data_IF_663002198453
#
_entry.id   IF_663002198453
#
_cell.length_a   1.000
_cell.length_b   1.000
_cell.length_c   1.000
_cell.angle_alpha   90.00
_cell.angle_beta   90.00
_cell.angle_gamma   90.00
#
_symmetry.space_group_name_H-M   'P 1'
#
loop_
_entity.id
_entity.type
_entity.pdbx_description
1 polymer ?
#
# COMPACT_ATOMS: atom_id res chain seq x y z
N UNK A 1 -46.87 40.33 -52.10
CA UNK A 1 -46.63 41.84 -51.75
C UNK A 1 -46.54 41.89 -50.25
N UNK A 2 -45.25 42.63 -49.92
CA UNK A 2 -45.34 43.25 -48.67
C UNK A 2 -44.54 42.51 -47.18
N UNK A 3 -43.64 42.62 -47.44
CA UNK A 3 -42.44 42.48 -46.32
C UNK A 3 -42.99 42.78 -44.86
N UNK A 4 -42.69 42.59 -43.45
CA UNK A 4 -42.29 43.22 -42.68
C UNK A 4 -41.33 42.06 -41.54
N UNK A 5 -39.90 42.67 -41.73
CA UNK A 5 -39.56 42.97 -40.49
C UNK A 5 -39.47 41.94 -38.87
N UNK A 6 -38.49 41.02 -38.54
CA UNK A 6 -37.94 41.16 -37.61
C UNK A 6 -37.99 41.68 -35.95
N UNK A 7 -38.15 41.19 -35.13
CA UNK A 7 -37.56 40.72 -33.63
C UNK A 7 -37.36 40.25 -32.97
N UNK A 8 -35.93 39.86 -32.70
CA UNK A 8 -35.85 38.59 -32.29
C UNK A 8 -34.97 39.46 -30.98
N UNK A 9 -35.94 39.58 -29.30
CA UNK A 9 -35.06 39.49 -28.63
C UNK A 9 -34.22 38.37 -27.53
N UNK A 10 -32.86 39.56 -27.76
CA UNK A 10 -31.56 39.20 -26.98
C UNK A 10 -31.37 39.44 -25.66
N UNK A 11 -31.59 38.23 -25.17
CA UNK A 11 -31.71 38.14 -23.69
C UNK A 11 -29.88 37.92 -23.86
N UNK A 12 -29.01 39.25 -23.30
CA UNK A 12 -27.96 39.18 -22.95
C UNK A 12 -27.44 38.55 -21.92
N UNK A 13 -27.00 37.19 -21.70
CA UNK A 13 -26.69 36.57 -20.57
C UNK A 13 -24.94 36.78 -20.35
N UNK A 14 -24.96 37.65 -19.10
CA UNK A 14 -23.15 38.12 -18.84
C UNK A 14 -22.31 36.89 -19.07
N UNK A 15 -20.90 37.03 -19.23
CA UNK A 15 -19.94 35.87 -19.03
C UNK A 15 -19.53 35.50 -17.64
N UNK A 16 -19.78 34.86 -17.22
CA UNK A 16 -19.66 34.14 -16.01
C UNK A 16 -18.31 33.38 -15.95
N UNK A 17 -17.13 34.39 -15.71
CA UNK A 17 -15.64 34.16 -15.39
C UNK A 17 -15.74 32.56 -14.43
N UNK A 18 -14.41 31.77 -14.93
CA UNK A 18 -14.73 30.42 -13.97
C UNK A 18 -13.59 30.56 -12.93
N UNK A 19 -14.15 29.53 -11.81
CA UNK A 19 -13.75 29.82 -10.48
C UNK A 19 -12.24 29.87 -10.75
N UNK A 20 -10.79 30.78 -10.12
CA UNK A 20 -9.92 30.36 -10.00
C UNK A 20 -9.24 29.64 -9.04
N UNK A 21 -9.58 28.29 -9.60
CA UNK A 21 -9.07 27.58 -8.13
C UNK A 21 -7.50 27.47 -8.34
N UNK A 22 -7.43 28.00 -6.75
CA UNK A 22 -6.02 28.60 -5.81
C UNK A 22 -5.72 27.46 -5.12
N UNK A 23 -5.15 26.53 -5.80
CA UNK A 23 -5.01 25.09 -5.36
C UNK A 23 -4.21 25.53 -3.45
N UNK A 24 -4.93 25.30 -2.44
CA UNK A 24 -4.23 25.36 -0.83
C UNK A 24 -2.64 24.80 -1.13
N UNK A 25 -2.28 25.18 -0.28
CA UNK A 25 -1.07 24.72 -0.35
C UNK A 25 -1.09 23.24 0.73
N UNK A 26 -0.86 22.55 0.55
CA UNK A 26 -0.68 21.34 1.13
C UNK A 26 -0.04 21.70 2.35
N UNK A 27 -0.95 20.73 3.70
CA UNK A 27 -0.41 20.69 4.72
C UNK A 27 1.11 20.44 4.71
N UNK A 28 1.73 20.87 5.87
CA UNK A 28 3.30 20.73 6.03
C UNK A 28 3.17 19.74 6.44
N UNK A 29 4.29 19.04 5.82
CA UNK A 29 4.54 17.42 6.11
C UNK A 29 4.96 17.55 7.78
N UNK A 30 4.02 16.99 8.89
CA UNK A 30 4.80 17.36 10.24
C UNK A 30 6.33 16.43 10.41
N UNK A 31 6.84 17.76 11.53
CA UNK A 31 8.09 17.51 11.30
C UNK A 31 8.30 16.40 12.75
N UNK A 32 8.56 15.61 12.37
CA UNK A 32 8.78 14.52 13.36
C UNK A 32 9.98 14.88 14.33
N UNK A 33 10.44 15.48 14.21
CA UNK A 33 11.75 16.13 15.22
C UNK A 33 11.32 16.40 15.73
N UNK A 34 10.54 17.93 16.12
CA UNK A 34 10.32 18.32 17.05
C UNK A 34 10.18 18.01 18.64
N UNK A 35 9.81 16.82 18.94
CA UNK A 35 9.98 16.04 19.86
C UNK A 35 10.78 14.81 20.24
N UNK A 36 12.19 15.31 19.13
CA UNK A 36 13.78 14.19 19.90
C UNK A 36 14.11 14.99 20.64
N UNK A 37 14.62 14.54 22.16
CA UNK A 37 15.18 15.23 22.97
C UNK A 37 16.67 13.93 23.08
N UNK A 38 17.61 14.08 22.43
CA UNK A 38 18.66 13.25 22.55
C UNK A 38 19.27 12.74 24.00
N UNK A 39 19.09 13.80 25.29
CA UNK A 39 19.27 12.95 25.92
C UNK A 39 18.20 11.86 26.61
N UNK A 40 17.09 12.27 26.16
CA UNK A 40 16.33 10.67 26.40
C UNK A 40 15.24 9.34 25.87
N UNK A 41 16.13 10.26 24.17
CA UNK A 41 16.37 9.33 23.44
C UNK A 41 17.13 8.10 22.70
N UNK A 42 18.43 8.69 23.26
CA UNK A 42 19.78 8.51 22.68
C UNK A 42 20.12 8.82 21.32
N UNK A 43 19.26 9.14 20.61
CA UNK A 43 19.42 9.97 19.25
C UNK A 43 19.32 11.03 19.14
N UNK A 44 20.68 11.24 17.94
CA UNK A 44 21.19 12.81 18.03
C UNK A 44 21.48 12.97 16.15
N UNK A 45 20.90 13.55 15.65
CA UNK A 45 20.91 14.23 14.28
C UNK A 45 21.97 14.65 14.17
N UNK A 46 22.35 15.20 14.78
CA UNK A 46 24.18 15.46 14.32
C UNK A 46 25.32 14.83 14.32
N UNK A 47 25.33 13.62 15.26
CA UNK A 47 26.30 12.67 15.55
C UNK A 47 25.90 11.04 14.42
N UNK A 48 26.71 11.06 13.66
CA UNK A 48 26.40 10.13 12.46
C UNK A 48 26.74 8.88 13.39
N UNK A 49 28.22 8.52 13.74
CA UNK A 49 28.65 7.39 14.63
C UNK A 49 28.14 6.95 16.28
N UNK A 50 28.15 7.94 17.16
CA UNK A 50 27.27 8.33 17.93
C UNK A 50 25.92 7.32 17.87
N UNK A 51 25.16 7.61 17.03
CA UNK A 51 23.91 6.99 16.69
C UNK A 51 23.58 5.55 16.38
N UNK A 52 24.46 4.78 15.57
CA UNK A 52 24.96 3.80 15.36
C UNK A 52 25.26 3.06 16.86
N UNK A 53 26.75 3.41 17.69
CA UNK A 53 26.84 2.69 18.81
C UNK A 53 25.71 3.13 20.08
N UNK A 54 24.83 3.68 19.91
CA UNK A 54 23.91 3.60 21.01
C UNK A 54 22.83 3.20 20.62
N UNK A 55 22.67 2.29 19.04
CA UNK A 55 21.82 1.07 18.51
C UNK A 55 21.92 0.31 19.38
N UNK A 56 23.25 -0.45 18.94
CA UNK A 56 24.49 -1.53 18.93
C UNK A 56 24.32 -1.55 20.54
N UNK A 57 24.34 -0.56 21.33
CA UNK A 57 24.76 -1.22 22.90
C UNK A 57 23.45 -0.99 23.92
N UNK A 58 21.96 -0.87 22.82
CA UNK A 58 20.77 -0.79 23.48
C UNK A 58 21.00 0.31 23.97
N UNK A 59 21.09 1.70 24.37
CA UNK A 59 21.39 2.61 24.76
C UNK A 59 19.65 3.83 23.76
N UNK A 60 19.38 3.74 22.56
CA UNK A 60 18.86 4.42 22.11
C UNK A 60 17.11 3.70 22.57
N UNK A 61 16.13 4.43 22.92
CA UNK A 61 14.89 4.20 23.39
C UNK A 61 14.18 3.81 22.06
N UNK A 62 13.00 3.27 21.93
CA UNK A 62 12.30 2.93 20.40
C UNK A 62 11.85 3.79 19.57
N UNK A 63 11.60 5.05 20.88
CA UNK A 63 10.95 6.35 20.26
C UNK A 63 12.64 6.86 19.62
N UNK A 64 13.30 7.02 20.03
CA UNK A 64 14.88 7.08 19.20
C UNK A 64 14.98 6.85 18.38
N UNK A 65 14.79 5.19 18.04
CA UNK A 65 15.08 4.43 17.11
C UNK A 65 14.22 4.83 15.84
N UNK A 66 13.09 5.13 15.72
CA UNK A 66 11.86 5.52 15.42
C UNK A 66 12.42 6.93 14.54
N UNK A 67 12.94 7.77 15.55
CA UNK A 67 13.04 9.48 15.17
C UNK A 67 14.51 9.07 13.86
N UNK A 68 15.18 7.99 14.24
CA UNK A 68 16.52 8.03 13.60
C UNK A 68 16.29 7.55 12.17
N UNK A 69 15.30 6.58 12.27
CA UNK A 69 14.83 5.99 11.33
C UNK A 69 13.55 6.91 10.03
N UNK A 70 13.19 7.52 10.72
CA UNK A 70 12.38 8.89 9.86
C UNK A 70 13.59 9.85 9.57
N UNK A 71 14.51 10.35 9.99
CA UNK A 71 15.25 10.94 9.71
C UNK A 71 16.10 10.49 8.60
N UNK A 72 16.22 8.65 8.30
CA UNK A 72 16.46 8.69 7.77
C UNK A 72 15.84 8.27 6.50
N UNK A 73 14.76 7.73 6.49
CA UNK A 73 13.88 8.18 5.23
C UNK A 73 13.38 9.31 4.39
N UNK A 74 14.04 10.40 5.46
CA UNK A 74 13.86 11.63 4.54
C UNK A 74 14.91 12.20 3.84
N UNK A 75 15.87 12.27 4.75
CA UNK A 75 17.30 12.05 3.66
C UNK A 75 17.19 11.36 2.35
N UNK A 76 16.76 9.76 2.90
CA UNK A 76 17.09 8.91 1.05
C UNK A 76 15.78 9.17 0.51
N UNK A 77 14.92 10.55 0.48
CA UNK A 77 13.40 10.02 0.29
C UNK A 77 13.70 10.28 -1.85
N UNK A 78 14.27 11.32 -2.08
CA UNK A 78 14.64 11.44 -3.39
C UNK A 78 15.31 10.43 -4.01
N UNK A 79 16.39 9.74 -3.26
CA UNK A 79 16.95 8.39 -4.10
C UNK A 79 15.99 7.15 -4.27
N UNK A 80 15.47 6.87 -2.87
CA UNK A 80 14.11 5.77 -2.79
C UNK A 80 13.19 6.04 -3.53
N UNK A 81 12.51 7.09 -4.07
CA UNK A 81 11.62 7.44 -4.60
C UNK A 81 12.22 6.94 -6.26
N UNK A 82 13.13 7.50 -6.79
CA UNK A 82 13.86 7.48 -7.78
C UNK A 82 13.70 5.69 -8.40
N UNK A 83 14.36 5.23 -7.63
CA UNK A 83 15.09 3.41 -7.44
C UNK A 83 13.49 2.75 -7.10
N UNK A 84 12.37 3.09 -6.57
CA UNK A 84 11.01 2.58 -6.57
C UNK A 84 10.29 2.51 -7.93
N UNK A 85 10.82 3.77 -8.24
CA UNK A 85 9.67 4.34 -9.72
C UNK A 85 10.52 3.16 -10.60
N UNK A 86 11.79 3.20 -11.31
CA UNK A 86 12.42 2.21 -11.88
C UNK A 86 12.07 1.65 -12.02
N UNK A 87 12.29 0.51 -10.55
CA UNK A 87 11.44 -0.81 -10.97
C UNK A 87 10.15 -1.18 -10.72
N UNK A 88 9.39 -0.16 -10.28
CA UNK A 88 7.81 0.13 -10.81
C UNK A 88 7.92 -0.29 -12.63
N UNK A 89 8.23 0.92 -12.94
CA UNK A 89 8.22 0.67 -14.34
C UNK A 89 8.73 -0.84 -15.38
N UNK A 90 9.99 -1.19 -14.79
CA UNK A 90 10.59 -2.46 -14.98
C UNK A 90 9.66 -3.65 -14.75
N UNK A 91 8.64 -3.55 -13.77
CA UNK A 91 7.49 -4.98 -13.56
C UNK A 91 6.34 -4.46 -14.66
N UNK A 92 6.15 -3.29 -14.67
CA UNK A 92 4.94 -3.24 -15.93
C UNK A 92 5.51 -3.72 -17.38
N UNK A 93 6.68 -3.28 -17.41
CA UNK A 93 7.46 -3.97 -18.86
C UNK A 93 7.74 -5.46 -19.04
N UNK A 94 8.33 -5.96 -17.98
CA UNK A 94 9.32 -7.85 -17.90
C UNK A 94 8.27 -8.27 -16.78
N UNK A 95 7.74 -8.25 -15.62
CA UNK A 95 7.50 -9.20 -14.53
C UNK A 95 5.68 -9.50 -15.18
N UNK A 96 6.29 -10.60 -15.68
CA UNK A 96 4.77 -11.65 -16.06
C UNK A 96 3.81 -11.44 -15.59
N UNK A 97 3.45 -11.85 -13.84
CA UNK A 97 2.97 -11.45 -13.27
C UNK A 97 2.12 -9.54 -12.87
N UNK A 98 2.61 -9.12 -12.80
CA UNK A 98 2.53 -7.51 -13.20
C UNK A 98 1.59 -7.14 -14.68
N UNK A 99 2.12 -7.80 -15.93
CA UNK A 99 1.55 -7.50 -17.01
C UNK A 99 0.71 -8.42 -17.07
N UNK A 100 0.56 -9.51 -16.56
CA UNK A 100 -0.93 -10.38 -16.73
C UNK A 100 -1.79 -10.14 -15.52
N UNK A 101 -1.86 -9.44 -14.51
CA UNK A 101 -2.78 -8.78 -13.26
C UNK A 101 -3.45 -7.01 -13.78
N UNK A 102 -2.55 -6.76 -14.92
CA UNK A 102 -2.98 -5.37 -15.29
C UNK A 102 -3.86 -6.11 -16.54
N UNK A 103 -3.54 -6.87 -17.72
CA UNK A 103 -4.39 -7.10 -18.61
C UNK A 103 -6.12 -7.32 -18.12
N UNK A 104 -5.57 -8.88 -16.79
CA UNK A 104 -7.40 -8.96 -16.19
C UNK A 104 -7.98 -7.79 -15.46
N UNK A 105 -7.01 -6.64 -15.29
CA UNK A 105 -7.85 -5.92 -14.71
C UNK A 105 -8.63 -5.09 -15.72
N UNK A 106 -7.82 -4.50 -17.12
CA UNK A 106 -8.40 -4.08 -18.28
C UNK A 106 -9.51 -4.97 -18.60
N UNK A 107 -9.41 -6.18 -18.94
CA UNK A 107 -10.71 -6.89 -18.99
C UNK A 107 -12.50 -6.54 -18.19
N UNK A 108 -12.05 -6.25 -16.65
CA UNK A 108 -12.99 -5.52 -15.58
C UNK A 108 -12.66 -3.87 -15.94
N UNK A 109 -12.28 -3.52 -17.44
CA UNK A 109 -12.63 -2.34 -17.75
C UNK A 109 -11.75 -1.06 -16.70
N UNK A 110 -10.97 -1.52 -15.90
CA UNK A 110 -10.03 -1.15 -14.93
C UNK A 110 -8.80 -0.33 -15.69
N UNK A 111 -7.93 0.67 -15.03
CA UNK A 111 -6.74 0.56 -15.60
C UNK A 111 -5.78 0.65 -14.49
N UNK A 112 -4.98 0.26 -14.62
CA UNK A 112 -3.49 0.26 -13.71
C UNK A 112 -2.40 0.45 -14.59
N UNK A 113 -1.41 1.35 -14.45
CA UNK A 113 -0.11 1.81 -14.95
C UNK A 113 0.99 2.72 -14.32
N UNK A 114 1.58 3.02 -14.88
CA UNK A 114 2.76 4.26 -14.38
C UNK A 114 1.95 5.26 -13.77
N UNK A 115 0.98 5.99 -14.55
CA UNK A 115 0.68 7.52 -14.15
C UNK A 115 -0.36 7.21 -13.21
N UNK A 116 -0.91 5.89 -12.36
CA UNK A 116 -1.92 5.72 -11.10
C UNK A 116 -1.17 4.56 -10.27
N UNK A 117 0.40 4.47 -10.22
CA UNK A 117 1.29 4.17 -9.61
C UNK A 117 2.10 4.31 -9.04
N UNK A 118 2.04 5.12 -8.16
CA UNK A 118 2.63 6.26 -7.29
C UNK A 118 3.88 5.26 -6.43
N UNK A 119 5.21 6.24 -7.00
CA UNK A 119 6.13 5.09 -5.61
C UNK A 119 6.47 6.94 -4.67
N UNK A 120 6.19 6.78 -3.30
CA UNK A 120 6.32 7.97 -2.72
C UNK A 120 7.16 7.62 -1.25
N UNK A 121 7.04 8.31 -0.38
CA UNK A 121 7.56 8.02 0.99
C UNK A 121 5.96 8.19 1.85
N UNK A 122 6.05 6.97 2.38
CA UNK A 122 5.24 6.94 3.77
C UNK A 122 5.62 6.85 5.24
N UNK A 123 5.05 8.19 5.50
CA UNK A 123 5.56 8.26 6.92
C UNK A 123 4.65 7.34 7.75
N UNK A 124 5.42 7.01 8.93
CA UNK A 124 5.01 5.57 9.57
C UNK A 124 4.24 6.25 10.66
N UNK A 125 3.01 5.53 10.65
CA UNK A 125 1.20 6.18 11.12
C UNK A 125 1.52 5.71 12.71
N UNK A 126 1.09 6.48 13.58
CA UNK A 126 0.82 5.87 15.09
C UNK A 126 -0.50 5.49 15.24
N UNK A 127 -0.55 4.18 15.71
CA UNK A 127 -2.22 3.79 15.87
C UNK A 127 -2.50 4.00 17.37
N UNK A 128 -3.98 4.63 17.07
CA UNK A 128 -4.59 5.65 18.32
C UNK A 128 -4.49 4.74 19.29
N UNK A 129 -4.91 3.38 19.51
CA UNK A 129 -5.70 2.62 19.84
C UNK A 129 -4.38 1.74 20.73
N UNK A 130 -3.26 1.45 20.37
CA UNK A 130 -1.86 0.80 20.68
C UNK A 130 -0.89 1.64 20.95
N UNK A 131 -0.93 2.80 20.59
CA UNK A 131 0.08 3.78 20.51
C UNK A 131 1.10 3.40 19.86
N UNK A 132 1.04 1.75 18.95
CA UNK A 132 2.07 1.24 18.04
C UNK A 132 2.89 2.02 16.99
N UNK A 133 3.89 2.52 16.34
CA UNK A 133 3.76 2.65 15.24
C UNK A 133 3.86 1.57 14.47
N UNK A 134 2.83 2.15 13.10
CA UNK A 134 2.42 1.30 12.05
C UNK A 134 3.15 1.40 10.98
N UNK A 135 3.54 0.54 10.14
CA UNK A 135 4.92 1.00 8.99
C UNK A 135 3.52 0.08 7.68
N UNK A 136 3.87 0.78 6.28
CA UNK A 136 3.15 0.07 5.31
C UNK A 136 4.02 -0.02 3.77
N UNK A 137 3.88 -0.92 3.43
CA UNK A 137 4.85 -1.38 1.75
C UNK A 137 3.83 -0.88 0.55
N UNK A 138 2.69 -0.57 0.72
CA UNK A 138 2.27 -0.04 -0.34
C UNK A 138 0.45 -0.02 -0.18
N UNK A 139 -0.24 0.64 -0.88
CA UNK A 139 -2.02 0.54 -0.41
C UNK A 139 -2.88 0.75 -1.59
N UNK A 140 -3.75 0.28 -1.91
CA UNK A 140 -4.66 0.38 -3.43
C UNK A 140 -5.83 1.17 -2.46
N UNK A 141 -6.36 2.13 -3.51
CA UNK A 141 -7.91 3.02 -3.31
C UNK A 141 -8.34 3.09 -4.65
N UNK A 142 -9.50 2.50 -4.63
CA UNK A 142 -10.57 2.89 -5.75
C UNK A 142 -10.24 4.44 -6.75
N UNK A 143 -10.14 5.31 -6.04
CA UNK A 143 -10.28 6.57 -6.24
C UNK A 143 -9.06 7.39 -6.63
N UNK A 144 -7.78 6.54 -6.42
CA UNK A 144 -6.34 6.67 -6.17
C UNK A 144 -5.39 6.28 -7.04
N UNK A 145 -5.40 5.11 -7.70
CA UNK A 145 -5.23 3.85 -7.42
C UNK A 145 -4.10 3.28 -6.50
N UNK A 146 -2.85 2.98 -7.08
CA UNK A 146 -1.89 1.97 -6.10
C UNK A 146 -1.24 3.12 -5.52
N UNK A 147 -0.56 3.47 -4.36
CA UNK A 147 0.74 3.84 -3.98
C UNK A 147 1.91 2.59 -3.34
N UNK A 148 3.04 2.77 -3.67
CA UNK A 148 3.88 2.01 -3.22
C UNK A 148 4.79 3.03 -2.14
N UNK A 149 5.24 2.55 -1.22
CA UNK A 149 6.28 3.28 0.05
C UNK A 149 8.00 3.04 -0.36
N UNK A 150 8.26 3.85 -0.90
CA UNK A 150 9.89 3.52 -1.44
C UNK A 150 10.88 3.18 -0.37
N UNK A 151 10.46 4.35 0.60
CA UNK A 151 11.14 4.06 2.36
C UNK A 151 11.39 2.24 2.65
N UNK A 152 9.97 1.67 2.09
CA UNK A 152 10.12 0.21 2.44
C UNK A 152 10.40 -1.21 1.25
N UNK A 153 10.77 -0.75 0.32
CA UNK A 153 11.03 -0.90 -0.73
C UNK A 153 12.72 -1.73 -0.50
N UNK A 154 12.69 -3.27 -0.43
CA UNK A 154 13.78 -3.61 0.09
C UNK A 154 14.59 -3.82 -1.18
N UNK A 155 14.28 -4.27 -2.29
CA UNK A 155 14.62 -4.58 -3.67
C UNK A 155 13.41 -4.47 -4.34
N UNK A 156 13.88 -4.65 -5.97
CA UNK A 156 12.93 -5.14 -7.29
C UNK A 156 11.88 -6.01 -6.74
N UNK A 157 12.49 -7.38 -6.05
CA UNK A 157 11.50 -8.74 -6.07
C UNK A 157 10.14 -7.78 -4.83
N UNK A 158 10.87 -7.44 -3.51
CA UNK A 158 9.91 -6.55 -2.86
C UNK A 158 8.52 -5.84 -3.35
N UNK A 159 9.10 -4.70 -4.44
CA UNK A 159 8.55 -4.00 -5.25
C UNK A 159 7.56 -4.65 -5.62
N UNK A 160 7.69 -5.78 -6.73
CA UNK A 160 6.66 -6.56 -7.95
C UNK A 160 5.87 -7.50 -7.06
N UNK A 161 6.30 -7.57 -5.81
CA UNK A 161 4.94 -8.75 -5.05
C UNK A 161 4.42 -7.57 -4.23
N UNK A 162 4.55 -6.42 -3.28
CA UNK A 162 4.12 -5.64 -3.03
C UNK A 162 3.02 -5.08 -4.74
N UNK A 163 3.50 -4.75 -5.50
CA UNK A 163 2.62 -4.08 -6.63
C UNK A 163 1.50 -5.17 -6.79
N UNK A 164 2.24 -6.33 -6.76
CA UNK A 164 1.12 -7.52 -7.33
C UNK A 164 -0.07 -7.81 -6.45
N UNK A 165 0.13 -7.67 -5.42
CA UNK A 165 -0.53 -7.41 -4.01
C UNK A 165 -1.74 -6.41 -3.59
N UNK A 166 -1.35 -5.02 -4.14
CA UNK A 166 -2.07 -3.97 -4.58
C UNK A 166 -3.31 -4.10 -6.09
N UNK A 167 -2.31 -5.22 -6.81
CA UNK A 167 -3.17 -5.40 -7.83
C UNK A 167 -4.07 -6.06 -8.09
N UNK A 168 -4.25 -7.12 -7.22
CA UNK A 168 -5.34 -8.47 -6.87
C UNK A 168 -6.20 -7.26 -5.66
N UNK A 169 -6.06 -6.74 -5.22
CA UNK A 169 -6.90 -5.75 -4.39
C UNK A 169 -7.71 -4.73 -5.62
N UNK A 170 -7.09 -4.50 -6.68
CA UNK A 170 -7.96 -3.44 -7.48
C UNK A 170 -8.76 -4.70 -8.20
N UNK A 171 -7.91 -5.66 -8.45
CA UNK A 171 -8.91 -6.44 -9.44
C UNK A 171 -10.32 -7.22 -8.48
N UNK A 172 -9.96 -7.49 -7.18
CA UNK A 172 -11.20 -7.97 -6.51
C UNK A 172 -11.68 -7.11 -6.56
N UNK A 173 -11.71 -5.49 -6.43
CA UNK A 173 -12.78 -4.35 -6.38
C UNK A 173 -13.39 -4.20 -7.26
N UNK A 174 -13.18 -4.43 -8.38
CA UNK A 174 -13.38 -4.45 -9.76
C UNK A 174 -14.54 -5.39 -10.12
N UNK A 175 -14.13 -6.64 -9.94
CA UNK A 175 -14.86 -8.25 -9.76
C UNK A 175 -15.74 -8.34 -8.76
N UNK A 176 -15.58 -8.26 -7.75
CA UNK A 176 -16.70 -8.72 -6.55
C UNK A 176 -17.18 -7.48 -5.92
N UNK A 177 -16.90 -6.20 -6.34
CA UNK A 177 -17.72 -4.69 -6.05
C UNK A 177 -17.26 -5.04 -4.45
N UNK A 178 -15.77 -5.14 -3.84
CA UNK A 178 -15.71 -4.98 -2.61
C UNK A 178 -16.04 -3.74 -1.76
N UNK A 179 -16.49 -4.33 -0.64
CA UNK A 179 -17.39 -3.51 0.57
C UNK A 179 -15.98 -3.27 1.56
N UNK A 180 -15.18 -2.19 1.43
CA UNK A 180 -14.18 -1.95 1.95
C UNK A 180 -14.41 -1.59 3.79
N UNK A 181 -15.51 -1.54 4.10
CA UNK A 181 -15.97 -1.42 5.43
C UNK A 181 -16.68 -2.76 5.86
N UNK A 182 -16.74 -3.85 4.76
CA UNK A 182 -16.94 -4.51 5.81
C UNK A 182 -15.88 -5.76 5.59
N UNK A 183 -15.76 -6.06 7.01
CA UNK A 183 -14.85 -6.64 7.50
C UNK A 183 -14.03 -8.44 6.57
N UNK A 184 -15.84 -8.87 6.20
CA UNK A 184 -15.29 -10.30 5.47
C UNK A 184 -14.59 -10.15 4.39
N UNK A 185 -15.25 -8.77 3.67
CA UNK A 185 -14.75 -9.11 2.16
C UNK A 185 -13.28 -8.27 1.96
N UNK A 186 -12.81 -6.80 3.04
CA UNK A 186 -11.96 -7.09 3.46
C UNK A 186 -10.84 -8.11 3.89
N UNK A 187 -11.30 -9.02 4.57
CA UNK A 187 -10.19 -10.68 4.99
C UNK A 187 -10.02 -11.05 3.98
N UNK A 188 -11.32 -11.61 3.18
CA UNK A 188 -11.08 -12.15 1.41
C UNK A 188 -10.08 -11.74 0.84
N UNK A 189 -10.14 -10.76 0.23
CA UNK A 189 -9.04 -9.90 -0.44
C UNK A 189 -7.85 -9.52 0.06
N UNK A 190 -7.57 -9.87 1.88
CA UNK A 190 -6.35 -10.05 2.53
C UNK A 190 -5.78 -11.34 1.62
N UNK A 191 -6.44 -12.18 2.07
CA UNK A 191 -6.44 -13.68 2.01
C UNK A 191 -5.62 -13.62 0.19
N UNK A 192 -6.35 -13.46 -0.41
CA UNK A 192 -5.99 -13.73 -1.66
C UNK A 192 -4.84 -12.80 -2.24
N UNK A 193 -5.08 -11.64 -1.61
CA UNK A 193 -3.71 -10.67 -2.28
C UNK A 193 -2.66 -11.48 -1.57
N UNK A 194 -2.21 -11.77 -0.23
CA UNK A 194 -1.43 -12.58 0.43
C UNK A 194 -0.78 -13.37 -0.27
N UNK A 195 -1.83 -14.41 -0.93
CA UNK A 195 -1.31 -15.80 -1.48
C UNK A 195 -1.44 -15.63 -2.89
N UNK A 196 -1.63 -14.65 -3.54
CA UNK A 196 -1.41 -14.54 -5.01
C UNK A 196 -0.72 -13.43 -5.44
N UNK A 197 0.06 -12.58 -4.75
CA UNK A 197 1.48 -11.34 -4.79
C UNK A 197 2.53 -12.53 -4.95
N UNK A 198 2.69 -13.62 -3.86
CA UNK A 198 3.90 -14.47 -3.64
C UNK A 198 5.01 -13.61 -2.78
N UNK A 199 4.09 -12.66 -2.19
CA UNK A 199 4.76 -12.10 -0.86
C UNK A 199 5.35 -13.33 0.39
N UNK A 200 4.04 -14.16 0.41
CA UNK A 200 4.49 -15.02 1.17
C UNK A 200 5.02 -16.47 0.73
N UNK A 201 5.93 -16.29 -0.51
CA UNK A 201 6.92 -17.34 -1.08
C UNK A 201 7.56 -17.68 -0.28
N UNK A 202 8.19 -18.63 0.21
CA UNK A 202 9.54 -19.42 1.14
C UNK A 202 9.96 -19.81 0.56
N UNK A 203 11.49 -18.81 -0.44
CA UNK A 203 12.69 -19.16 -0.97
C UNK A 203 13.46 -20.05 0.10
N UNK A 204 13.40 -20.74 1.18
CA UNK A 204 14.40 -21.14 1.93
C UNK A 204 14.30 -22.99 2.38
N UNK A 205 12.87 -23.37 1.46
CA UNK A 205 13.18 -24.72 2.35
C UNK A 205 12.38 -25.74 1.04
N UNK A 206 12.52 -25.43 -0.40
CA UNK A 206 11.95 -26.03 -1.61
C UNK A 206 13.24 -26.88 -1.62
N UNK A 207 14.51 -27.13 -1.50
CA UNK A 207 15.55 -27.95 -1.75
C UNK A 207 15.94 -28.83 -0.65
N UNK A 208 14.74 -28.85 0.77
CA UNK A 208 15.53 -29.14 1.99
C UNK A 208 14.21 -29.81 2.42
N UNK A 209 12.79 -29.79 2.52
CA UNK A 209 12.16 -30.92 3.21
C UNK A 209 10.83 -30.85 2.03
N UNK A 210 10.74 -32.16 3.10
CA UNK A 210 9.26 -32.97 2.45
C UNK A 210 8.11 -32.07 1.78
N UNK A 211 7.63 -31.87 1.08
CA UNK A 211 6.61 -30.99 0.25
C UNK A 211 4.92 -30.73 1.21
N UNK A 212 4.88 -31.85 1.93
CA UNK A 212 3.95 -31.21 3.35
C UNK A 212 3.88 -30.29 4.04
N UNK A 213 5.44 -29.67 4.33
CA UNK A 213 5.68 -28.69 5.41
C UNK A 213 5.71 -26.88 4.60
N UNK A 214 5.90 -27.50 3.25
CA UNK A 214 5.28 -26.01 2.57
C UNK A 214 4.18 -25.47 2.35
N UNK A 215 3.39 -26.25 2.21
CA UNK A 215 1.67 -25.58 1.61
C UNK A 215 1.60 -25.15 3.77
N UNK A 216 1.85 -25.79 4.67
CA UNK A 216 1.10 -25.20 6.15
C UNK A 216 2.13 -23.77 6.26
N UNK A 217 3.71 -23.40 6.13
CA UNK A 217 4.15 -22.93 6.00
C UNK A 217 3.22 -21.36 5.38
N UNK A 218 2.80 -21.40 4.03
CA UNK A 218 2.31 -20.46 2.78
C UNK A 218 1.38 -20.10 3.67
N UNK A 219 0.22 -20.90 3.99
CA UNK A 219 -1.03 -21.10 4.80
C UNK A 219 -1.06 -20.20 5.96
N UNK A 220 0.16 -20.56 6.86
CA UNK A 220 0.34 -19.43 8.36
C UNK A 220 0.82 -18.40 7.76
N UNK A 221 1.30 -18.09 6.66
CA UNK A 221 2.04 -16.68 6.27
C UNK A 221 0.62 -15.73 6.04
N UNK A 222 0.05 -16.48 4.87
CA UNK A 222 -1.42 -15.79 3.97
C UNK A 222 -2.28 -15.41 5.32
N UNK A 223 -2.35 -16.60 6.72
CA UNK A 223 -3.62 -15.96 7.54
C UNK A 223 -2.76 -14.56 8.63
N UNK A 224 -1.24 -15.03 8.55
CA UNK A 224 -0.79 -13.59 9.66
C UNK A 224 -1.15 -12.63 9.02
N UNK A 225 -0.89 -12.37 8.05
CA UNK A 225 -0.87 -11.15 7.12
C UNK A 225 -2.50 -10.76 6.93
N UNK A 226 -3.07 -11.85 6.64
CA UNK A 226 -4.68 -10.94 6.46
C UNK A 226 -5.16 -10.75 7.91
N UNK A 227 -4.47 -11.62 8.90
CA UNK A 227 -4.83 -11.08 10.63
C UNK A 227 -4.82 -9.12 10.87
N UNK A 228 -3.38 -9.61 10.39
CA UNK A 228 -2.86 -8.54 10.76
C UNK A 228 -3.55 -7.00 10.33
N UNK A 229 -3.87 -7.12 8.25
CA UNK A 229 -4.30 -6.43 8.17
C UNK A 229 -5.50 -6.13 8.57
N UNK A 230 -6.40 -6.95 8.95
CA UNK A 230 -8.31 -7.12 9.04
C UNK A 230 -7.66 -6.09 10.65
N UNK A 231 -6.82 -6.42 11.50
CA UNK A 231 -6.63 -6.05 12.50
C UNK A 231 -6.14 -3.96 12.62
N UNK A 232 -5.59 -3.61 11.57
CA UNK A 232 -5.36 -2.47 11.43
C UNK A 232 -6.63 -1.32 10.68
N UNK A 233 -7.30 -2.39 10.67
CA UNK A 233 -9.29 -1.60 9.97
C UNK A 233 -9.59 -0.88 11.15
N UNK A 234 -10.20 -0.10 11.46
CA UNK A 234 -11.06 1.12 11.95
C UNK A 234 -12.24 -0.04 12.79
N UNK A 235 -12.86 -0.62 11.78
CA UNK A 235 -14.15 -1.28 12.18
C UNK A 235 -13.63 -2.72 12.94
N UNK A 236 -12.38 -3.30 13.38
CA UNK A 236 -12.37 -4.16 14.03
C UNK A 236 -11.49 -3.67 15.31
N UNK A 237 -12.26 -4.53 16.28
CA UNK A 237 -12.35 -4.35 17.49
C UNK A 237 -11.14 -4.74 18.45
N UNK A 238 -10.57 -6.50 18.17
CA UNK A 238 -9.31 -6.73 18.51
C UNK A 238 -9.05 -7.96 17.86
N UNK A 239 -7.67 -8.22 17.81
CA UNK A 239 -7.48 -9.47 17.36
C UNK A 239 -8.09 -10.80 16.92
N UNK A 240 -8.94 -11.63 18.27
CA UNK A 240 -9.90 -12.19 18.38
C UNK A 240 -10.83 -12.17 17.35
N UNK A 241 -11.17 -10.84 16.95
CA UNK A 241 -12.46 -10.83 16.08
C UNK A 241 -12.16 -10.85 14.56
N UNK A 242 -10.40 -10.34 14.50
CA UNK A 242 -9.66 -10.55 13.46
C UNK A 242 -9.52 -12.03 12.89
N UNK A 243 -9.03 -12.93 13.58
CA UNK A 243 -9.06 -13.97 13.66
C UNK A 243 -10.41 -14.32 13.07
N UNK A 244 -11.03 -14.47 14.05
CA UNK A 244 -12.66 -15.09 13.78
C UNK A 244 -13.44 -14.60 12.36
N UNK A 245 -12.61 -13.75 12.00
CA UNK A 245 -13.67 -12.80 9.99
C UNK A 245 -12.53 -13.70 9.20
N UNK A 246 -11.70 -13.45 9.38
CA UNK A 246 -10.68 -14.44 8.75
C UNK A 246 -10.57 -15.74 8.48
N UNK A 247 -11.11 -16.35 9.86
CA UNK A 247 -11.48 -17.63 9.23
C UNK A 247 -12.88 -17.89 9.20
N UNK A 248 -13.35 -17.38 9.23
CA UNK A 248 -15.25 -17.24 8.47
C UNK A 248 -15.13 -17.03 7.26
N UNK A 249 -14.24 -16.58 5.98
CA UNK A 249 -13.63 -16.79 5.04
C UNK A 249 -12.50 -17.44 4.31
N UNK A 250 -11.61 -18.20 5.30
CA UNK A 250 -10.78 -18.38 4.99
C UNK A 250 -10.89 -19.79 3.62
N UNK A 251 -11.85 -20.42 4.09
CA UNK A 251 -11.89 -21.71 2.50
C UNK A 251 -12.45 -21.23 1.22
N UNK A 252 -13.35 -20.57 1.46
CA UNK A 252 -13.68 -19.83 -0.11
C UNK A 252 -12.60 -18.77 -0.31
N UNK A 253 -12.21 -17.82 0.37
CA UNK A 253 -11.23 -16.89 -0.56
C UNK A 253 -9.87 -17.28 -0.47
N UNK A 254 -9.14 -18.53 0.17
CA UNK A 254 -7.45 -18.98 -0.31
C UNK A 254 -8.21 -19.88 -1.19
N UNK A 255 -9.30 -20.89 -1.26
CA UNK A 255 -9.05 -21.77 -2.54
C UNK A 255 -9.28 -21.07 -3.95
N UNK A 256 -9.67 -19.74 -4.04
CA UNK A 256 -9.96 -18.41 -5.23
C UNK A 256 -8.81 -18.12 -5.89
N UNK A 257 -7.96 -18.95 -7.13
CA UNK A 257 -6.78 -18.15 -7.22
C UNK A 257 -7.20 -17.54 -8.48
N UNK A 258 -8.39 -17.56 -8.84
CA UNK A 258 -8.76 -15.85 -9.79
C UNK A 258 -8.05 -14.39 -9.79
N UNK A 259 -7.64 -14.24 -10.77
CA UNK A 259 -7.49 -14.24 -12.34
C UNK A 259 -6.51 -15.70 -12.50
N UNK A 260 -5.42 -16.13 -11.55
CA UNK A 260 -4.59 -16.76 -12.11
C UNK A 260 -5.36 -17.98 -12.37
N UNK A 261 -5.12 -19.07 -12.88
CA UNK A 261 -5.62 -20.77 -13.06
C UNK A 261 -4.78 -21.32 -11.98
N UNK A 262 -4.18 -21.33 -11.08
CA UNK A 262 -2.95 -21.66 -9.78
C UNK A 262 -2.41 -20.67 -8.77
N UNK A 263 -1.93 -21.42 -7.81
CA UNK A 263 -1.00 -20.64 -7.18
C UNK A 263 0.50 -21.08 -7.83
N UNK A 264 1.40 -19.91 -8.43
CA UNK A 264 2.41 -20.51 -9.29
C UNK A 264 3.60 -20.39 -8.89
N UNK A 265 3.94 -20.00 -7.11
CA UNK A 265 5.02 -19.35 -6.86
C UNK A 265 5.17 -19.58 -5.14
#
# INVERSE_FOLDING_TARGET
MADSASSFSSSSSSPSTPPTNTAAPLPPTPNFTDDNDPSTTGYDPSARWSNYWNILTGRMTPAGQHAFREAAYVRNEARDCARSTEWRDWCFQYSPTVTFLREKIRDLNGDIGPDNVLCRRCPTRRDEKTGRWVRQGGGFSPEHGILICANEMRDRKHLEDTLAHEMVHAWDHLRWRVDWADLRHAACTEIRASSLSGECRWMREFWTRSHWKLTQQHQNCVRARAVQSVMNRPACKDDVQAVKVVNEVWDSCFADTRPFDGIYR
#
